data_IF_249210208440
#
_entry.id   IF_249210208440
#
_cell.length_a   1.000
_cell.length_b   1.000
_cell.length_c   1.000
_cell.angle_alpha   90.00
_cell.angle_beta   90.00
_cell.angle_gamma   90.00
#
_symmetry.space_group_name_H-M   'P 1'
#
loop_
_entity.id
_entity.type
_entity.pdbx_description
1 polymer ?
2 non-polymer ?
3 non-polymer ?
4 water ?
#
# COMPACT_ATOMS: atom_id res chain seq x y z
N UNK A 4 10.04 21.06 1.56
CA UNK A 4 10.54 22.42 1.47
C UNK A 4 9.48 23.59 1.46
N UNK A 5 8.31 23.46 2.10
CA UNK A 5 7.89 22.36 2.93
C UNK A 5 6.80 21.51 2.30
N UNK A 6 7.20 20.35 1.77
CA UNK A 6 6.26 19.36 1.28
C UNK A 6 5.34 18.90 2.40
N UNK A 7 4.10 18.54 2.05
CA UNK A 7 3.14 17.98 3.01
C UNK A 7 2.71 16.61 2.49
N UNK A 8 3.45 15.57 2.89
CA UNK A 8 3.14 14.23 2.42
C UNK A 8 1.72 13.82 2.83
N UNK A 9 1.25 14.33 3.97
CA UNK A 9 -0.09 13.99 4.43
C UNK A 9 -1.15 14.46 3.45
N UNK A 10 -0.94 15.61 2.81
CA UNK A 10 -1.87 16.10 1.80
C UNK A 10 -1.50 15.59 0.42
N UNK A 11 -0.20 15.49 0.13
CA UNK A 11 0.24 15.10 -1.21
C UNK A 11 -0.15 13.67 -1.52
N UNK A 12 0.04 12.77 -0.56
CA UNK A 12 -0.18 11.35 -0.79
C UNK A 12 -1.32 10.75 0.01
N UNK A 13 -1.67 11.34 1.14
CA UNK A 13 -2.79 10.88 1.94
C UNK A 13 -2.36 10.42 3.32
N UNK A 14 -3.35 9.93 4.07
CA UNK A 14 -3.12 9.50 5.44
C UNK A 14 -3.72 8.13 5.69
N UNK A 15 -4.74 7.78 4.91
CA UNK A 15 -5.32 6.44 4.90
C UNK A 15 -5.37 5.98 3.44
N UNK A 16 -4.36 5.21 3.03
CA UNK A 16 -4.25 4.66 1.70
C UNK A 16 -4.50 3.16 1.73
N UNK A 17 -5.22 2.67 0.73
CA UNK A 17 -5.38 1.23 0.51
C UNK A 17 -4.55 0.82 -0.69
N UNK A 18 -3.61 -0.11 -0.49
CA UNK A 18 -2.97 -0.80 -1.60
C UNK A 18 -4.00 -1.67 -2.34
N UNK A 19 -4.65 -1.09 -3.34
CA UNK A 19 -5.84 -1.69 -3.93
C UNK A 19 -5.50 -2.94 -4.72
N UNK A 20 -6.31 -3.98 -4.53
CA UNK A 20 -6.22 -5.15 -5.40
C UNK A 20 -6.56 -4.72 -6.82
N UNK A 21 -5.98 -5.43 -7.79
CA UNK A 21 -6.36 -5.25 -9.18
C UNK A 21 -7.48 -6.22 -9.50
N UNK A 22 -8.71 -5.75 -9.70
CA UNK A 22 -9.80 -6.68 -9.99
C UNK A 22 -9.65 -7.31 -11.36
N UNK A 23 -10.12 -8.55 -11.47
CA UNK A 23 -10.01 -9.30 -12.72
C UNK A 23 -11.39 -9.83 -13.08
N UNK A 24 -11.65 -9.88 -14.39
CA UNK A 24 -12.91 -10.44 -14.86
C UNK A 24 -12.93 -11.95 -14.61
N UNK A 25 -14.07 -12.56 -14.91
CA UNK A 25 -14.22 -14.00 -14.71
C UNK A 25 -13.27 -14.83 -15.54
N UNK A 26 -12.79 -14.29 -16.66
CA UNK A 26 -11.83 -14.98 -17.52
C UNK A 26 -10.39 -14.66 -17.17
N UNK A 27 -10.15 -13.72 -16.25
CA UNK A 27 -8.81 -13.32 -15.90
C UNK A 27 -8.36 -12.00 -16.48
N UNK A 28 -9.19 -11.38 -17.33
CA UNK A 28 -8.84 -10.11 -17.93
C UNK A 28 -8.92 -8.98 -16.91
N UNK A 29 -8.19 -7.90 -17.20
CA UNK A 29 -8.28 -6.70 -16.36
C UNK A 29 -9.69 -6.15 -16.40
N UNK A 30 -10.27 -5.92 -15.21
CA UNK A 30 -11.63 -5.42 -15.04
C UNK A 30 -11.53 -3.97 -14.57
N UNK A 31 -11.58 -3.05 -15.53
CA UNK A 31 -11.52 -1.62 -15.20
C UNK A 31 -12.77 -1.16 -14.47
N UNK A 32 -13.93 -1.75 -14.80
CA UNK A 32 -15.19 -1.32 -14.19
C UNK A 32 -15.22 -1.64 -12.71
N UNK A 33 -14.85 -2.88 -12.34
CA UNK A 33 -14.81 -3.24 -10.92
C UNK A 33 -13.76 -2.44 -10.17
N UNK A 34 -12.72 -1.96 -10.87
CA UNK A 34 -11.71 -1.14 -10.22
C UNK A 34 -12.29 0.19 -9.77
N UNK A 35 -13.08 0.84 -10.63
CA UNK A 35 -13.64 2.14 -10.27
C UNK A 35 -14.65 2.02 -9.13
N UNK A 36 -15.50 0.99 -9.17
CA UNK A 36 -16.48 0.79 -8.11
C UNK A 36 -15.80 0.56 -6.76
N UNK A 37 -14.72 -0.22 -6.75
CA UNK A 37 -13.96 -0.44 -5.53
C UNK A 37 -13.22 0.82 -5.11
N UNK A 38 -12.71 1.58 -6.09
CA UNK A 38 -12.02 2.83 -5.79
C UNK A 38 -12.97 3.84 -5.17
N UNK A 39 -14.17 4.01 -5.75
CA UNK A 39 -15.17 4.87 -5.15
C UNK A 39 -15.57 4.35 -3.78
N UNK A 40 -15.68 3.02 -3.63
CA UNK A 40 -16.08 2.46 -2.35
C UNK A 40 -15.05 2.77 -1.27
N UNK A 41 -13.77 2.56 -1.58
CA UNK A 41 -12.72 2.75 -0.58
C UNK A 41 -12.60 4.22 -0.18
N UNK A 42 -12.72 5.12 -1.14
CA UNK A 42 -12.70 6.55 -0.82
C UNK A 42 -13.93 6.93 0.00
N UNK A 43 -15.11 6.47 -0.43
CA UNK A 43 -16.35 6.76 0.30
C UNK A 43 -16.34 6.16 1.70
N UNK A 44 -15.47 5.18 1.96
CA UNK A 44 -15.37 4.56 3.27
C UNK A 44 -14.34 5.23 4.18
N UNK A 45 -13.52 6.13 3.66
CA UNK A 45 -12.63 6.87 4.52
C UNK A 45 -11.19 6.97 4.04
N UNK A 46 -10.89 6.44 2.86
CA UNK A 46 -9.53 6.49 2.31
C UNK A 46 -9.37 7.76 1.49
N UNK A 47 -8.44 8.61 1.90
CA UNK A 47 -8.10 9.79 1.13
C UNK A 47 -7.02 9.54 0.10
N UNK A 48 -6.51 8.31 0.02
CA UNK A 48 -5.48 7.95 -0.95
C UNK A 48 -5.59 6.49 -1.32
N UNK A 49 -5.01 6.15 -2.47
CA UNK A 49 -4.99 4.78 -2.97
C UNK A 49 -3.65 4.48 -3.62
N UNK A 50 -3.19 3.25 -3.47
CA UNK A 50 -2.01 2.74 -4.16
C UNK A 50 -2.49 1.69 -5.16
N UNK A 51 -2.11 1.87 -6.42
CA UNK A 51 -2.46 0.93 -7.49
C UNK A 51 -1.21 0.15 -7.88
N UNK A 52 -1.40 -1.13 -8.19
CA UNK A 52 -0.31 -2.02 -8.64
C UNK A 52 0.81 -2.11 -7.61
N UNK A 53 0.42 -2.13 -6.34
CA UNK A 53 1.33 -2.46 -5.27
C UNK A 53 1.50 -3.96 -5.16
N UNK A 54 2.03 -4.40 -4.03
CA UNK A 54 2.13 -5.84 -3.78
C UNK A 54 0.76 -6.49 -3.81
N UNK A 55 -0.20 -5.95 -3.04
CA UNK A 55 -1.54 -6.51 -2.98
C UNK A 55 -2.30 -6.34 -4.29
N UNK A 56 -1.90 -5.39 -5.14
CA UNK A 56 -2.51 -5.24 -6.43
C UNK A 56 -2.03 -6.20 -7.49
N UNK A 57 -1.31 -7.26 -7.08
CA UNK A 57 -0.76 -8.26 -8.00
C UNK A 57 0.06 -7.62 -9.10
N UNK A 58 0.98 -6.75 -8.71
CA UNK A 58 1.95 -6.21 -9.67
C UNK A 58 2.80 -7.28 -10.33
N UNK A 59 3.17 -8.39 -9.69
CA UNK A 59 3.97 -9.41 -10.39
C UNK A 59 3.32 -9.97 -11.64
N UNK A 60 1.98 -10.01 -11.70
CA UNK A 60 1.29 -10.75 -12.75
C UNK A 60 0.46 -9.85 -13.66
N UNK A 61 0.74 -8.55 -13.69
CA UNK A 61 0.05 -7.63 -14.57
C UNK A 61 1.05 -6.97 -15.51
N UNK A 62 0.64 -6.77 -16.76
CA UNK A 62 1.52 -6.22 -17.78
C UNK A 62 1.74 -4.73 -17.58
N UNK A 63 2.71 -4.18 -18.32
CA UNK A 63 2.90 -2.73 -18.31
C UNK A 63 1.66 -2.01 -18.81
N UNK A 64 1.01 -2.56 -19.84
CA UNK A 64 -0.19 -1.93 -20.36
C UNK A 64 -1.34 -1.97 -19.38
N UNK A 65 -1.53 -3.10 -18.71
CA UNK A 65 -2.63 -3.19 -17.75
C UNK A 65 -2.41 -2.28 -16.55
N UNK A 66 -1.15 -2.00 -16.20
CA UNK A 66 -0.88 -1.09 -15.09
C UNK A 66 -1.30 0.33 -15.43
N UNK A 67 -0.86 0.84 -16.58
CA UNK A 67 -1.29 2.16 -17.02
C UNK A 67 -2.81 2.17 -17.27
N UNK A 68 -3.33 1.09 -17.86
CA UNK A 68 -4.77 1.00 -18.09
C UNK A 68 -5.55 1.08 -16.79
N UNK A 69 -4.99 0.51 -15.72
CA UNK A 69 -5.65 0.60 -14.42
C UNK A 69 -5.48 1.98 -13.80
N UNK A 70 -4.34 2.61 -14.06
CA UNK A 70 -4.02 3.89 -13.42
C UNK A 70 -5.01 4.97 -13.82
N UNK A 71 -5.32 5.05 -15.12
CA UNK A 71 -6.29 6.05 -15.58
C UNK A 71 -7.70 5.72 -15.10
N UNK A 72 -8.07 4.45 -15.10
CA UNK A 72 -9.38 4.06 -14.61
C UNK A 72 -9.59 4.47 -13.16
N UNK A 73 -8.52 4.46 -12.35
CA UNK A 73 -8.67 4.88 -10.96
C UNK A 73 -8.58 6.39 -10.85
N UNK A 74 -7.78 7.03 -11.72
CA UNK A 74 -7.64 8.48 -11.67
C UNK A 74 -8.95 9.16 -12.06
N UNK A 75 -9.53 8.78 -13.19
CA UNK A 75 -10.78 9.39 -13.61
C UNK A 75 -11.93 9.09 -12.66
N UNK A 76 -11.81 8.02 -11.86
CA UNK A 76 -12.89 7.64 -10.96
C UNK A 76 -12.83 8.41 -9.65
N UNK A 77 -11.64 8.49 -9.03
CA UNK A 77 -11.50 9.09 -7.71
C UNK A 77 -10.38 10.12 -7.64
N UNK A 78 -9.69 10.40 -8.75
CA UNK A 78 -8.56 11.32 -8.70
C UNK A 78 -8.92 12.74 -8.30
N UNK A 79 -10.20 13.10 -8.36
CA UNK A 79 -10.60 14.44 -7.94
C UNK A 79 -10.60 14.56 -6.42
N UNK A 80 -11.15 13.56 -5.71
CA UNK A 80 -11.31 13.62 -4.27
C UNK A 80 -10.36 12.70 -3.51
N UNK A 81 -9.37 12.12 -4.19
CA UNK A 81 -8.43 11.20 -3.55
C UNK A 81 -7.11 11.24 -4.28
N UNK A 82 -6.05 10.89 -3.55
CA UNK A 82 -4.72 10.78 -4.11
C UNK A 82 -4.48 9.37 -4.64
N UNK A 83 -3.87 9.29 -5.82
CA UNK A 83 -3.61 8.02 -6.48
C UNK A 83 -2.11 7.84 -6.58
N UNK A 84 -1.61 6.74 -6.02
CA UNK A 84 -0.19 6.40 -6.03
C UNK A 84 0.00 5.16 -6.89
N UNK A 85 0.97 5.23 -7.81
CA UNK A 85 1.26 4.12 -8.70
C UNK A 85 2.55 3.43 -8.27
N UNK A 86 2.48 2.11 -8.09
CA UNK A 86 3.68 1.35 -7.79
C UNK A 86 4.55 1.14 -9.01
N UNK A 87 5.75 1.73 -9.00
CA UNK A 87 6.67 1.61 -10.14
C UNK A 87 7.99 1.00 -9.69
N UNK A 88 7.96 -0.21 -9.15
CA UNK A 88 9.18 -0.83 -8.71
C UNK A 88 9.28 -2.28 -9.14
N UNK A 89 10.40 -2.64 -9.75
CA UNK A 89 10.72 -4.02 -10.08
C UNK A 89 12.17 -4.29 -9.69
N UNK A 90 12.62 -5.50 -9.96
CA UNK A 90 14.04 -5.82 -9.85
C UNK A 90 14.82 -5.43 -11.12
N UNK A 91 14.30 -4.51 -11.90
CA UNK A 91 14.89 -4.08 -13.18
C UNK A 91 14.89 -2.56 -13.19
N UNK A 92 16.08 -1.95 -13.09
CA UNK A 92 16.16 -0.51 -12.92
C UNK A 92 15.63 0.22 -14.14
N UNK A 93 16.02 -0.21 -15.34
CA UNK A 93 15.58 0.47 -16.55
C UNK A 93 14.08 0.29 -16.77
N UNK A 94 13.56 -0.90 -16.46
CA UNK A 94 12.11 -1.09 -16.50
C UNK A 94 11.40 -0.17 -15.52
N UNK A 95 11.94 -0.03 -14.31
CA UNK A 95 11.32 0.86 -13.34
C UNK A 95 11.35 2.31 -13.82
N UNK A 96 12.32 2.66 -14.64
CA UNK A 96 12.42 4.01 -15.15
C UNK A 96 11.33 4.27 -16.19
N UNK A 97 11.01 3.26 -17.01
CA UNK A 97 9.96 3.42 -18.00
C UNK A 97 8.59 3.44 -17.33
N UNK A 98 8.39 2.59 -16.32
CA UNK A 98 7.11 2.51 -15.64
C UNK A 98 6.80 3.79 -14.88
N UNK A 99 7.80 4.33 -14.18
CA UNK A 99 7.61 5.58 -13.43
C UNK A 99 7.35 6.76 -14.37
N UNK A 100 8.00 6.79 -15.53
CA UNK A 100 7.74 7.85 -16.50
C UNK A 100 6.34 7.72 -17.08
N UNK A 101 5.95 6.51 -17.48
CA UNK A 101 4.62 6.33 -18.06
C UNK A 101 3.52 6.60 -17.04
N UNK A 102 3.75 6.21 -15.77
CA UNK A 102 2.79 6.56 -14.72
C UNK A 102 2.73 8.05 -14.50
N UNK A 103 3.87 8.74 -14.61
CA UNK A 103 3.86 10.20 -14.55
C UNK A 103 3.08 10.80 -15.70
N UNK A 104 3.28 10.27 -16.91
CA UNK A 104 2.58 10.81 -18.08
C UNK A 104 1.08 10.70 -17.92
N UNK A 105 0.60 9.69 -17.21
CA UNK A 105 -0.84 9.50 -16.99
C UNK A 105 -1.38 10.28 -15.80
N UNK A 106 -0.54 11.05 -15.12
CA UNK A 106 -1.03 11.92 -14.07
C UNK A 106 -1.23 11.28 -12.72
N UNK A 107 -0.49 10.22 -12.40
CA UNK A 107 -0.50 9.68 -11.05
C UNK A 107 0.08 10.71 -10.09
N UNK A 108 -0.42 10.69 -8.85
CA UNK A 108 -0.02 11.72 -7.89
C UNK A 108 1.27 11.39 -7.16
N UNK A 109 1.68 10.12 -7.16
CA UNK A 109 2.91 9.74 -6.50
C UNK A 109 3.37 8.39 -6.98
N UNK A 110 4.59 8.03 -6.58
CA UNK A 110 5.25 6.80 -6.96
C UNK A 110 5.61 5.99 -5.73
N UNK A 111 5.36 4.68 -5.79
CA UNK A 111 5.75 3.73 -4.75
C UNK A 111 6.75 2.75 -5.36
N UNK A 112 7.99 2.79 -4.90
CA UNK A 112 9.08 2.01 -5.50
C UNK A 112 9.56 0.99 -4.47
N UNK A 113 9.37 -0.29 -4.77
CA UNK A 113 9.72 -1.36 -3.85
C UNK A 113 11.21 -1.69 -4.00
N UNK A 114 11.81 -2.18 -2.92
CA UNK A 114 13.17 -2.68 -2.98
C UNK A 114 13.28 -3.79 -4.03
N UNK A 115 14.17 -3.67 -5.01
CA UNK A 115 14.37 -4.77 -5.96
C UNK A 115 14.52 -6.10 -5.25
N UNK A 116 13.69 -7.06 -5.66
CA UNK A 116 13.56 -8.36 -5.02
C UNK A 116 14.39 -9.41 -5.74
N UNK A 117 14.49 -10.59 -5.10
CA UNK A 117 15.06 -11.80 -5.67
C UNK A 117 16.57 -11.72 -5.93
N UNK A 118 17.02 -10.71 -6.68
CA UNK A 118 18.42 -10.63 -7.12
C UNK A 118 19.38 -10.19 -6.01
N UNK A 119 18.86 -9.70 -4.88
CA UNK A 119 19.68 -9.33 -3.73
C UNK A 119 20.86 -8.42 -4.06
N UNK A 120 20.60 -7.23 -4.60
CA UNK A 120 21.69 -6.33 -4.93
C UNK A 120 22.30 -5.75 -3.67
N UNK A 121 23.56 -5.36 -3.70
CA UNK A 121 24.17 -4.70 -2.54
C UNK A 121 23.52 -3.34 -2.30
N UNK A 122 23.88 -2.73 -1.17
CA UNK A 122 23.25 -1.47 -0.77
C UNK A 122 23.52 -0.35 -1.78
N UNK A 123 24.76 -0.23 -2.25
CA UNK A 123 25.07 0.83 -3.20
C UNK A 123 24.35 0.63 -4.53
N UNK A 124 24.07 -0.62 -4.90
CA UNK A 124 23.18 -0.86 -6.03
C UNK A 124 21.76 -0.38 -5.75
N UNK A 125 21.28 -0.57 -4.53
CA UNK A 125 19.96 -0.06 -4.17
C UNK A 125 19.93 1.47 -4.19
N UNK A 126 20.96 2.10 -3.64
CA UNK A 126 21.00 3.56 -3.65
C UNK A 126 21.04 4.10 -5.07
N UNK A 127 21.85 3.47 -5.93
CA UNK A 127 21.90 3.88 -7.32
C UNK A 127 20.60 3.58 -8.04
N UNK A 128 19.95 2.48 -7.68
CA UNK A 128 18.66 2.16 -8.27
C UNK A 128 17.63 3.23 -7.94
N UNK A 129 17.43 3.50 -6.65
CA UNK A 129 16.40 4.46 -6.24
C UNK A 129 16.72 5.86 -6.74
N UNK A 130 18.00 6.25 -6.70
CA UNK A 130 18.38 7.55 -7.23
C UNK A 130 17.99 7.68 -8.69
N UNK A 131 18.21 6.64 -9.49
CA UNK A 131 17.85 6.68 -10.90
C UNK A 131 16.34 6.67 -11.09
N UNK A 132 15.61 6.00 -10.21
CA UNK A 132 14.16 5.99 -10.32
C UNK A 132 13.58 7.35 -9.89
N UNK A 133 14.17 7.95 -8.86
CA UNK A 133 13.69 9.26 -8.41
C UNK A 133 14.03 10.35 -9.42
N UNK A 134 15.09 10.15 -10.20
CA UNK A 134 15.45 11.13 -11.22
C UNK A 134 14.44 11.16 -12.36
N UNK A 135 13.79 10.03 -12.64
CA UNK A 135 12.98 9.91 -13.85
C UNK A 135 11.72 10.76 -13.81
N UNK A 136 11.32 11.26 -12.64
CA UNK A 136 10.05 11.96 -12.53
C UNK A 136 10.08 12.89 -11.33
N UNK A 137 9.47 14.06 -11.47
CA UNK A 137 9.33 15.00 -10.36
C UNK A 137 8.13 14.69 -9.46
N UNK A 138 7.58 13.49 -9.56
CA UNK A 138 6.56 13.05 -8.62
C UNK A 138 7.19 12.75 -7.27
N UNK A 139 6.43 12.90 -6.18
CA UNK A 139 6.92 12.45 -4.87
C UNK A 139 7.03 10.94 -4.85
N UNK A 140 8.18 10.45 -4.39
CA UNK A 140 8.51 9.03 -4.43
C UNK A 140 8.58 8.49 -3.01
N UNK A 141 7.92 7.35 -2.80
CA UNK A 141 7.90 6.66 -1.51
C UNK A 141 8.78 5.42 -1.59
N UNK A 142 9.72 5.30 -0.66
CA UNK A 142 10.49 4.07 -0.50
C UNK A 142 9.61 2.99 0.11
N UNK A 143 9.81 1.75 -0.33
CA UNK A 143 8.99 0.62 0.10
C UNK A 143 9.98 -0.47 0.51
N UNK A 144 10.13 -0.65 1.82
CA UNK A 144 11.17 -1.48 2.42
C UNK A 144 10.49 -2.70 3.03
N UNK A 145 10.57 -3.82 2.34
CA UNK A 145 9.90 -5.05 2.76
C UNK A 145 10.88 -6.22 2.60
N UNK A 146 11.88 -6.34 3.47
CA UNK A 146 12.92 -7.38 3.30
C UNK A 146 12.39 -8.80 3.38
N UNK A 147 11.29 -9.03 4.11
CA UNK A 147 10.66 -10.34 4.13
C UNK A 147 10.25 -10.87 2.77
N UNK A 148 10.00 -9.97 1.81
CA UNK A 148 9.61 -10.34 0.45
C UNK A 148 10.75 -10.17 -0.55
N UNK A 149 11.52 -9.10 -0.43
CA UNK A 149 12.54 -8.77 -1.40
C UNK A 149 13.90 -9.36 -1.11
N UNK A 150 14.10 -9.90 0.10
CA UNK A 150 15.29 -10.62 0.54
C UNK A 150 16.47 -9.70 0.86
N UNK A 151 16.30 -8.38 0.73
CA UNK A 151 17.30 -7.41 1.20
C UNK A 151 16.55 -6.25 1.85
N UNK A 152 17.04 -5.74 2.98
CA UNK A 152 16.51 -4.49 3.51
C UNK A 152 17.21 -3.29 2.89
N UNK A 153 16.55 -2.14 3.04
CA UNK A 153 17.17 -0.83 2.85
C UNK A 153 17.77 -0.47 4.21
N UNK A 154 19.09 -0.58 4.33
CA UNK A 154 19.75 -0.27 5.59
C UNK A 154 19.49 1.19 5.97
N UNK A 155 19.53 1.50 7.27
CA UNK A 155 19.31 2.90 7.69
C UNK A 155 20.26 3.89 7.05
N UNK A 156 21.52 3.52 6.78
CA UNK A 156 22.42 4.42 6.07
C UNK A 156 21.96 4.70 4.65
N UNK A 157 21.35 3.69 3.99
CA UNK A 157 20.88 3.89 2.63
C UNK A 157 19.67 4.83 2.60
N UNK A 158 18.75 4.65 3.55
CA UNK A 158 17.56 5.50 3.62
C UNK A 158 17.96 6.96 3.86
N UNK A 159 18.93 7.18 4.76
CA UNK A 159 19.35 8.54 5.06
C UNK A 159 20.03 9.19 3.87
N UNK A 160 20.85 8.44 3.13
CA UNK A 160 21.48 8.98 1.93
C UNK A 160 20.43 9.34 0.88
N UNK A 161 19.43 8.49 0.69
CA UNK A 161 18.35 8.78 -0.25
C UNK A 161 17.37 9.83 0.28
N UNK A 162 17.44 10.16 1.57
CA UNK A 162 16.52 11.16 2.11
C UNK A 162 16.80 12.57 1.54
N UNK A 163 18.02 12.83 1.10
CA UNK A 163 18.38 14.13 0.56
C UNK A 163 17.93 14.33 -0.89
N UNK A 164 17.36 13.31 -1.52
CA UNK A 164 16.80 13.50 -2.85
C UNK A 164 15.46 14.20 -2.73
N UNK A 165 15.19 15.22 -3.55
CA UNK A 165 13.94 15.99 -3.37
C UNK A 165 12.69 15.21 -3.69
N UNK A 166 12.78 14.16 -4.51
CA UNK A 166 11.60 13.40 -4.90
C UNK A 166 11.30 12.25 -3.94
N UNK A 167 12.29 11.75 -3.20
CA UNK A 167 12.08 10.71 -2.20
C UNK A 167 11.63 11.41 -0.91
N UNK A 168 10.36 11.22 -0.56
CA UNK A 168 9.72 12.00 0.50
C UNK A 168 9.27 11.14 1.68
N UNK A 169 9.42 9.82 1.61
CA UNK A 169 8.93 9.00 2.69
C UNK A 169 9.18 7.53 2.45
N UNK A 170 8.78 6.74 3.43
CA UNK A 170 9.03 5.30 3.47
C UNK A 170 7.74 4.58 3.81
N UNK A 171 7.40 3.57 3.01
CA UNK A 171 6.39 2.58 3.38
C UNK A 171 7.12 1.38 3.98
N UNK A 172 7.03 1.24 5.30
CA UNK A 172 7.84 0.29 6.03
C UNK A 172 7.08 -1.01 6.26
N UNK A 173 7.59 -2.11 5.68
CA UNK A 173 7.20 -3.46 6.06
C UNK A 173 8.41 -4.21 6.64
N UNK A 174 9.26 -3.50 7.38
CA UNK A 174 10.42 -4.08 8.05
C UNK A 174 10.26 -4.17 9.57
N UNK A 175 9.35 -3.38 10.14
CA UNK A 175 9.00 -3.44 11.57
C UNK A 175 10.12 -2.98 12.49
N UNK A 176 11.11 -2.24 11.97
CA UNK A 176 12.18 -1.73 12.81
C UNK A 176 11.75 -0.36 13.32
N UNK A 177 10.88 -0.38 14.33
CA UNK A 177 10.25 0.84 14.81
C UNK A 177 11.29 1.79 15.39
N UNK A 178 12.33 1.25 16.05
CA UNK A 178 13.34 2.10 16.65
C UNK A 178 14.15 2.83 15.58
N UNK A 179 14.48 2.14 14.49
CA UNK A 179 15.19 2.79 13.41
C UNK A 179 14.30 3.78 12.67
N UNK A 180 13.06 3.38 12.35
CA UNK A 180 12.15 4.29 11.69
C UNK A 180 11.87 5.56 12.48
N UNK A 181 11.79 5.44 13.81
CA UNK A 181 11.52 6.61 14.64
C UNK A 181 12.68 7.60 14.59
N UNK A 182 13.92 7.10 14.54
CA UNK A 182 15.08 7.97 14.42
C UNK A 182 15.24 8.54 13.01
N UNK A 183 14.86 7.79 11.97
CA UNK A 183 14.95 8.34 10.62
C UNK A 183 13.90 9.43 10.45
N UNK A 184 12.68 9.23 10.97
CA UNK A 184 11.68 10.28 10.93
C UNK A 184 12.18 11.55 11.62
N UNK A 185 12.73 11.41 12.83
CA UNK A 185 13.15 12.60 13.58
C UNK A 185 14.33 13.29 12.90
N UNK A 186 15.28 12.51 12.35
CA UNK A 186 16.52 13.09 11.82
C UNK A 186 16.33 13.70 10.44
N UNK A 187 15.64 13.00 9.54
CA UNK A 187 15.55 13.41 8.14
C UNK A 187 14.19 13.97 7.76
N UNK A 188 13.17 13.78 8.60
CA UNK A 188 11.84 14.26 8.30
C UNK A 188 11.09 13.49 7.24
N UNK A 189 11.53 12.28 6.90
CA UNK A 189 10.78 11.45 5.96
C UNK A 189 9.47 11.00 6.58
N UNK A 190 8.44 10.92 5.75
CA UNK A 190 7.12 10.49 6.20
C UNK A 190 7.05 8.97 6.14
N UNK A 191 6.70 8.35 7.25
CA UNK A 191 6.59 6.89 7.29
C UNK A 191 5.13 6.46 7.24
N UNK A 192 4.87 5.41 6.47
CA UNK A 192 3.56 4.81 6.38
C UNK A 192 3.68 3.36 6.81
N UNK A 193 2.77 2.92 7.65
CA UNK A 193 2.78 1.53 8.10
C UNK A 193 2.42 0.62 6.94
N UNK A 194 3.37 -0.23 6.55
CA UNK A 194 3.13 -1.26 5.54
C UNK A 194 2.80 -2.58 6.20
N UNK A 195 2.36 -2.50 7.46
CA UNK A 195 2.07 -3.69 8.26
C UNK A 195 0.90 -3.34 9.17
N UNK A 196 -0.31 -3.75 8.77
CA UNK A 196 -1.53 -3.44 9.52
C UNK A 196 -1.42 -3.82 11.00
N UNK A 197 -0.77 -4.95 11.31
CA UNK A 197 -0.61 -5.37 12.69
C UNK A 197 0.16 -4.35 13.52
N UNK A 198 1.01 -3.53 12.90
CA UNK A 198 1.78 -2.52 13.61
C UNK A 198 1.31 -1.09 13.33
N UNK A 199 0.06 -0.93 12.87
CA UNK A 199 -0.45 0.41 12.55
C UNK A 199 -0.34 1.33 13.75
N UNK A 200 -0.83 0.89 14.91
CA UNK A 200 -0.82 1.75 16.09
C UNK A 200 0.59 1.96 16.62
N UNK A 201 1.44 0.93 16.80
CA UNK A 201 2.84 1.22 17.14
C UNK A 201 3.51 2.20 16.18
N UNK A 202 3.20 2.14 14.89
CA UNK A 202 3.80 3.10 13.96
C UNK A 202 3.30 4.52 14.21
N UNK A 203 2.01 4.69 14.54
CA UNK A 203 1.54 6.04 14.87
C UNK A 203 2.29 6.58 16.07
N UNK A 204 2.49 5.75 17.10
CA UNK A 204 3.25 6.19 18.26
C UNK A 204 4.66 6.61 17.88
N UNK A 205 5.29 5.90 16.93
CA UNK A 205 6.62 6.28 16.47
C UNK A 205 6.61 7.55 15.62
N UNK A 206 5.45 8.02 15.20
CA UNK A 206 5.31 9.21 14.41
C UNK A 206 4.91 9.02 12.95
N UNK A 207 4.36 7.87 12.59
CA UNK A 207 4.04 7.64 11.19
C UNK A 207 2.94 8.59 10.73
N UNK A 208 2.89 8.81 9.42
CA UNK A 208 1.91 9.72 8.84
C UNK A 208 0.60 9.03 8.56
N UNK A 209 0.63 7.74 8.23
CA UNK A 209 -0.61 7.04 7.95
C UNK A 209 -0.39 5.57 7.62
N UNK A 210 -1.40 4.96 7.02
CA UNK A 210 -1.39 3.55 6.70
C UNK A 210 -1.47 3.38 5.20
N UNK A 211 -0.57 2.56 4.65
CA UNK A 211 -0.80 2.01 3.33
C UNK A 211 -1.28 0.58 3.55
N UNK A 212 -2.57 0.44 3.81
CA UNK A 212 -3.16 -0.72 4.46
C UNK A 212 -3.71 -1.73 3.48
N UNK A 213 -3.92 -2.95 3.98
CA UNK A 213 -4.54 -4.04 3.24
C UNK A 213 -5.93 -4.35 3.78
N UNK A 214 -6.07 -4.44 5.11
CA UNK A 214 -7.36 -4.72 5.73
C UNK A 214 -8.30 -3.54 5.66
N UNK A 215 -7.81 -2.37 5.21
CA UNK A 215 -8.68 -1.27 4.86
C UNK A 215 -9.65 -1.64 3.74
N UNK A 216 -9.30 -2.61 2.88
CA UNK A 216 -10.27 -3.14 1.93
C UNK A 216 -11.59 -3.50 2.60
N UNK A 217 -11.53 -3.98 3.84
CA UNK A 217 -12.70 -4.47 4.55
C UNK A 217 -13.06 -3.64 5.77
N UNK A 218 -12.19 -2.72 6.20
CA UNK A 218 -12.42 -1.99 7.44
C UNK A 218 -11.81 -0.60 7.36
N UNK A 219 -11.97 0.08 6.22
CA UNK A 219 -11.42 1.42 6.08
C UNK A 219 -12.06 2.40 7.05
N UNK A 220 -13.34 2.19 7.39
CA UNK A 220 -14.01 3.10 8.32
C UNK A 220 -13.38 3.10 9.69
N UNK A 221 -13.19 1.91 10.27
CA UNK A 221 -12.59 1.81 11.59
C UNK A 221 -11.16 2.35 11.61
N UNK A 222 -10.38 2.04 10.56
CA UNK A 222 -9.02 2.55 10.48
C UNK A 222 -9.01 4.08 10.43
N UNK A 223 -9.99 4.67 9.74
CA UNK A 223 -10.09 6.12 9.72
C UNK A 223 -10.32 6.68 11.12
N UNK A 224 -11.22 6.05 11.89
CA UNK A 224 -11.47 6.45 13.26
C UNK A 224 -10.27 6.17 14.16
N UNK A 225 -9.48 5.15 13.83
CA UNK A 225 -8.24 4.91 14.57
C UNK A 225 -7.27 6.07 14.38
N UNK A 226 -7.07 6.50 13.13
CA UNK A 226 -6.24 7.66 12.87
C UNK A 226 -6.81 8.91 13.52
N UNK A 227 -8.13 9.08 13.46
CA UNK A 227 -8.77 10.24 14.08
C UNK A 227 -8.60 10.22 15.60
N UNK A 228 -8.84 9.06 16.23
CA UNK A 228 -8.73 8.97 17.69
C UNK A 228 -7.31 9.16 18.17
N UNK A 229 -6.31 8.71 17.38
CA UNK A 229 -4.93 8.88 17.80
C UNK A 229 -4.46 10.31 17.65
N UNK A 230 -4.83 10.96 16.54
CA UNK A 230 -4.48 12.36 16.36
C UNK A 230 -5.13 13.27 17.38
N UNK A 231 -6.33 12.91 17.85
CA UNK A 231 -7.03 13.67 18.87
C UNK A 231 -6.65 13.25 20.28
N UNK A 232 -5.52 12.56 20.44
CA UNK A 232 -4.99 12.21 21.74
C UNK A 232 -5.68 11.07 22.45
N UNK A 233 -6.85 10.62 21.98
CA UNK A 233 -7.58 9.51 22.59
C UNK A 233 -6.90 8.21 22.15
N UNK A 234 -5.90 7.80 22.93
CA UNK A 234 -5.16 6.59 22.60
C UNK A 234 -5.96 5.35 22.98
N UNK A 235 -6.79 5.43 24.03
CA UNK A 235 -7.55 4.27 24.45
C UNK A 235 -8.58 3.85 23.41
N UNK A 236 -9.12 4.81 22.65
CA UNK A 236 -10.07 4.49 21.59
C UNK A 236 -9.36 3.89 20.38
N UNK A 237 -8.21 4.45 20.01
CA UNK A 237 -7.43 3.86 18.93
C UNK A 237 -7.04 2.42 19.25
N UNK A 238 -6.64 2.17 20.50
CA UNK A 238 -6.34 0.80 20.92
C UNK A 238 -7.59 -0.06 20.94
N UNK A 239 -8.73 0.50 21.37
CA UNK A 239 -9.98 -0.24 21.31
C UNK A 239 -10.35 -0.61 19.87
N UNK A 240 -10.13 0.31 18.92
CA UNK A 240 -10.43 0.03 17.53
C UNK A 240 -9.41 -0.94 16.94
N UNK A 241 -8.15 -0.85 17.37
CA UNK A 241 -7.13 -1.77 16.87
C UNK A 241 -7.41 -3.21 17.30
N UNK A 242 -7.93 -3.39 18.52
CA UNK A 242 -8.33 -4.72 18.97
C UNK A 242 -9.53 -5.22 18.16
N UNK A 243 -10.41 -4.30 17.74
CA UNK A 243 -11.60 -4.68 16.99
C UNK A 243 -11.24 -5.25 15.62
N UNK A 244 -10.26 -4.64 14.94
CA UNK A 244 -9.83 -5.11 13.62
C UNK A 244 -8.68 -6.10 13.69
N UNK A 245 -8.25 -6.47 14.90
CA UNK A 245 -7.20 -7.49 15.03
C UNK A 245 -7.52 -8.80 14.34
N UNK A 246 -8.76 -9.33 14.37
CA UNK A 246 -9.01 -10.59 13.65
C UNK A 246 -8.76 -10.52 12.16
N UNK A 247 -8.89 -9.34 11.55
CA UNK A 247 -8.55 -9.24 10.13
C UNK A 247 -7.06 -9.36 9.90
N UNK A 248 -6.25 -8.88 10.86
CA UNK A 248 -4.81 -9.07 10.79
C UNK A 248 -4.44 -10.53 10.96
N UNK A 249 -5.17 -11.26 11.79
CA UNK A 249 -4.91 -12.69 11.91
C UNK A 249 -5.21 -13.41 10.60
N UNK A 250 -6.34 -13.05 9.97
CA UNK A 250 -6.70 -13.67 8.71
C UNK A 250 -5.68 -13.36 7.62
N UNK A 251 -5.13 -12.14 7.62
CA UNK A 251 -4.08 -11.79 6.67
C UNK A 251 -2.82 -12.63 6.92
N UNK A 252 -2.54 -12.96 8.17
CA UNK A 252 -1.42 -13.84 8.46
C UNK A 252 -1.64 -15.23 7.86
N UNK A 253 -2.87 -15.74 7.94
CA UNK A 253 -3.11 -17.08 7.41
C UNK A 253 -3.11 -17.07 5.88
N UNK A 254 -3.69 -16.04 5.27
CA UNK A 254 -3.95 -16.05 3.83
C UNK A 254 -2.95 -15.25 3.01
N UNK A 255 -2.45 -14.13 3.53
CA UNK A 255 -1.77 -13.18 2.68
C UNK A 255 -2.75 -12.17 2.09
N UNK A 256 -2.20 -11.01 1.71
CA UNK A 256 -3.05 -9.86 1.40
C UNK A 256 -3.89 -10.04 0.15
N UNK A 257 -3.34 -10.68 -0.88
CA UNK A 257 -4.06 -10.80 -2.16
C UNK A 257 -5.24 -11.74 -2.02
N UNK A 258 -5.02 -12.90 -1.40
CA UNK A 258 -6.10 -13.85 -1.19
C UNK A 258 -7.13 -13.31 -0.20
N UNK A 259 -6.66 -12.63 0.85
CA UNK A 259 -7.59 -12.11 1.86
C UNK A 259 -8.50 -11.04 1.27
N UNK A 260 -7.92 -10.07 0.56
CA UNK A 260 -8.72 -8.93 0.13
C UNK A 260 -9.74 -9.34 -0.93
N UNK A 261 -9.38 -10.25 -1.82
CA UNK A 261 -10.31 -10.67 -2.86
C UNK A 261 -11.39 -11.58 -2.31
N UNK A 262 -11.03 -12.52 -1.45
CA UNK A 262 -12.04 -13.35 -0.82
C UNK A 262 -12.90 -12.54 0.15
N UNK A 263 -12.32 -11.54 0.82
CA UNK A 263 -13.09 -10.75 1.76
C UNK A 263 -14.07 -9.79 1.07
N UNK A 264 -13.64 -9.20 -0.04
CA UNK A 264 -14.51 -8.28 -0.76
C UNK A 264 -15.72 -9.00 -1.35
N UNK A 265 -15.56 -10.25 -1.77
CA UNK A 265 -16.69 -11.02 -2.27
C UNK A 265 -17.72 -11.24 -1.18
N UNK A 266 -17.26 -11.51 0.04
CA UNK A 266 -18.20 -11.73 1.13
C UNK A 266 -18.88 -10.43 1.54
N UNK A 267 -18.31 -9.28 1.18
CA UNK A 267 -18.96 -7.99 1.39
C UNK A 267 -19.80 -7.56 0.20
N UNK A 268 -20.13 -8.49 -0.69
CA UNK A 268 -20.94 -8.19 -1.86
C UNK A 268 -20.19 -7.57 -3.01
N UNK A 269 -18.91 -7.23 -2.85
CA UNK A 269 -18.15 -6.57 -3.90
C UNK A 269 -17.19 -7.56 -4.54
N UNK A 270 -17.69 -8.34 -5.49
CA UNK A 270 -16.89 -9.35 -6.16
C UNK A 270 -15.86 -8.68 -7.07
N UNK A 271 -14.58 -8.99 -6.86
CA UNK A 271 -13.50 -8.42 -7.65
C UNK A 271 -12.74 -9.49 -8.43
N UNK A 272 -13.23 -10.71 -8.45
CA UNK A 272 -12.55 -11.78 -9.14
C UNK A 272 -11.61 -12.55 -8.23
N UNK A 273 -10.80 -13.38 -8.88
CA UNK A 273 -9.85 -14.25 -8.23
C UNK A 273 -8.43 -13.85 -8.60
N UNK A 274 -7.44 -14.18 -7.76
CA UNK A 274 -6.07 -13.79 -8.05
C UNK A 274 -5.50 -14.56 -9.22
N UNK A 275 -4.59 -13.93 -9.95
CA UNK A 275 -3.83 -14.57 -11.01
C UNK A 275 -2.73 -15.44 -10.42
N UNK A 276 -2.47 -16.58 -11.08
CA UNK A 276 -1.41 -17.49 -10.68
C UNK A 276 -0.04 -16.79 -10.70
N UNK A 277 0.89 -17.20 -9.81
CA UNK A 277 0.87 -18.34 -8.88
C UNK A 277 0.03 -18.14 -7.62
N UNK A 278 -0.58 -16.97 -7.43
CA UNK A 278 -1.51 -16.80 -6.31
C UNK A 278 -2.79 -17.58 -6.57
N UNK A 279 -3.47 -17.94 -5.49
CA UNK A 279 -4.72 -18.70 -5.57
C UNK A 279 -5.78 -18.02 -4.71
N UNK A 280 -7.04 -18.31 -5.04
CA UNK A 280 -8.16 -17.82 -4.25
C UNK A 280 -8.38 -18.71 -3.04
N UNK A 281 -9.08 -18.17 -2.05
CA UNK A 281 -9.30 -18.88 -0.80
C UNK A 281 -10.10 -20.16 -1.01
N UNK A 282 -9.72 -21.20 -0.27
CA UNK A 282 -10.51 -22.42 -0.20
C UNK A 282 -11.76 -22.20 0.64
N UNK A 283 -12.77 -23.07 0.48
CA UNK A 283 -13.97 -22.96 1.33
C UNK A 283 -13.69 -22.91 2.82
N UNK A 284 -12.72 -23.69 3.29
CA UNK A 284 -12.34 -23.66 4.70
C UNK A 284 -11.70 -22.33 5.06
N UNK A 285 -10.88 -21.79 4.15
CA UNK A 285 -10.30 -20.47 4.36
C UNK A 285 -11.36 -19.38 4.29
N UNK A 286 -12.39 -19.55 3.44
CA UNK A 286 -13.45 -18.56 3.36
C UNK A 286 -14.23 -18.51 4.66
N UNK A 287 -14.57 -19.68 5.23
CA UNK A 287 -15.34 -19.71 6.46
C UNK A 287 -14.56 -19.14 7.63
N UNK A 288 -13.25 -19.40 7.68
CA UNK A 288 -12.41 -18.80 8.71
C UNK A 288 -12.33 -17.30 8.52
N UNK A 289 -12.17 -16.83 7.28
CA UNK A 289 -12.12 -15.40 7.01
C UNK A 289 -13.40 -14.72 7.47
N UNK A 290 -14.54 -15.39 7.28
CA UNK A 290 -15.83 -14.80 7.64
C UNK A 290 -15.98 -14.69 9.15
N UNK A 291 -15.49 -15.69 9.89
CA UNK A 291 -15.56 -15.62 11.35
C UNK A 291 -14.75 -14.45 11.88
N UNK A 292 -13.56 -14.22 11.32
CA UNK A 292 -12.78 -13.05 11.71
C UNK A 292 -13.48 -11.76 11.31
N UNK A 293 -14.10 -11.75 10.12
CA UNK A 293 -14.82 -10.56 9.68
C UNK A 293 -16.07 -10.30 10.52
N UNK A 294 -16.74 -11.35 11.00
CA UNK A 294 -17.87 -11.14 11.92
C UNK A 294 -17.39 -10.63 13.27
N UNK A 295 -16.17 -11.02 13.67
CA UNK A 295 -15.54 -10.48 14.87
C UNK A 295 -15.20 -9.01 14.71
N UNK A 296 -14.71 -8.61 13.53
CA UNK A 296 -14.41 -7.21 13.25
C UNK A 296 -15.64 -6.41 12.91
N UNK A 297 -16.83 -7.01 12.98
CA UNK A 297 -18.11 -6.34 12.70
C UNK A 297 -18.12 -5.70 11.32
N UNK A 298 -17.55 -6.41 10.34
CA UNK A 298 -17.54 -6.01 8.95
C UNK A 298 -18.21 -7.07 8.07
N UNK A 299 -18.97 -7.97 8.68
CA UNK A 299 -19.73 -8.99 7.97
C UNK A 299 -21.02 -9.24 8.72
N UNK A 300 -22.02 -9.75 7.99
CA UNK A 300 -23.38 -9.99 8.50
C UNK A 300 -24.01 -8.67 8.92
#
# INVERSE_FOLDING_TARGET
MTTVGFDVAARLGTLLTAMVTPFSGDGSLDTATAARLANHLVDQGCDGLVVSGTTGESPTTTDGEKIELLRAVLEAVGDRARVIAGAGTYDTAHSIRLAKACAAEGAHGLLVVTPYYSKPPQRGLQAHFTAVADATELPMLLYDIPGRSAVPIEPDTIRALASHPNIVGVKDAKADLHSGAQIMADTGLAYYSGDDALNLPWLAMGATGFISVIAHLAAGQLRELLSAFGSGDIATARKINIAVAPLCNAMSRLGGVTLSKAGLRLQGIDVGDPRLPQVAATPEQIDALAADMRAASVLR
#
